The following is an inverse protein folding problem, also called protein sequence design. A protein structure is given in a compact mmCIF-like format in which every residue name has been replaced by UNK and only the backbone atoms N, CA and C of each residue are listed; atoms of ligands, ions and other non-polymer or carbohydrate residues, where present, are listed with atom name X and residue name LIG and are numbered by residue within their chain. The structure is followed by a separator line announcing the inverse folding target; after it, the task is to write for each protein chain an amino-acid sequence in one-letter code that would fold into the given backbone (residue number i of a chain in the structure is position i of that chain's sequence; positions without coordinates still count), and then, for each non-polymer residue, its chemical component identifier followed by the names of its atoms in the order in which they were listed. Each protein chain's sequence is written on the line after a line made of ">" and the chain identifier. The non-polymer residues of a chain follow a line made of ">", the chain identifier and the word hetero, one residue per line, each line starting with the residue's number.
data_IF_347065899938
#
_entry.id   IF_347065899938
#
_cell.length_a   1.000
_cell.length_b   1.000
_cell.length_c   1.000
_cell.angle_alpha   90.00
_cell.angle_beta   90.00
_cell.angle_gamma   90.00
#
_symmetry.space_group_name_H-M   'P 1'
#
loop_
_entity.id
_entity.type
_entity.pdbx_description
1 polymer ?
#
# COMPACT_ATOMS: atom_id res chain seq x y z
N UNK A 1 -5.96 -18.87 -17.00
CA UNK A 1 -5.20 -17.13 -16.13
C UNK A 1 -6.04 -17.12 -15.19
N UNK A 2 -4.90 -17.69 -14.02
CA UNK A 2 -5.03 -17.49 -12.44
C UNK A 2 -3.96 -16.53 -12.19
N UNK A 3 -4.68 -15.17 -12.62
CA UNK A 3 -4.30 -13.65 -11.27
C UNK A 3 -4.77 -14.09 -10.51
N UNK A 4 -3.76 -13.45 -9.32
CA UNK A 4 -4.24 -13.48 -7.62
C UNK A 4 -5.41 -12.06 -7.38
N UNK A 5 -6.47 -12.12 -7.96
CA UNK A 5 -6.90 -11.17 -7.66
C UNK A 5 -7.37 -10.70 -6.38
N UNK A 6 -7.09 -9.56 -5.72
CA UNK A 6 -8.17 -9.09 -4.26
C UNK A 6 -8.26 -7.36 -4.91
N UNK A 7 -8.73 -6.93 -3.76
CA UNK A 7 -8.93 -5.66 -3.53
C UNK A 7 -8.96 -5.03 -2.22
N UNK A 8 -8.89 -3.83 -2.25
CA UNK A 8 -8.96 -3.19 -1.09
C UNK A 8 -9.72 -1.86 -0.67
N UNK A 9 -10.64 -2.37 0.37
CA UNK A 9 -11.92 -1.07 0.48
C UNK A 9 -11.08 -0.10 1.28
N UNK A 10 -11.30 1.59 1.03
CA UNK A 10 -10.79 2.31 1.84
C UNK A 10 -12.17 2.93 2.40
N UNK A 11 -12.57 2.97 3.52
CA UNK A 11 -13.84 3.74 4.22
C UNK A 11 -13.22 4.96 4.29
N UNK A 12 -14.46 5.85 5.03
CA UNK A 12 -14.16 7.38 5.25
C UNK A 12 -13.48 7.71 5.84
N UNK A 13 -13.26 6.55 7.21
CA UNK A 13 -12.47 6.90 8.67
C UNK A 13 -10.81 6.38 8.28
N UNK A 14 -10.46 5.59 7.47
CA UNK A 14 -9.50 5.31 6.68
C UNK A 14 -9.09 6.82 6.32
N UNK A 15 -9.32 7.52 5.36
CA UNK A 15 -9.22 8.92 5.06
C UNK A 15 -8.80 10.09 6.50
N UNK A 16 -9.65 9.95 7.01
CA UNK A 16 -9.84 10.26 8.36
C UNK A 16 -8.71 10.37 9.17
N UNK A 17 -7.87 9.07 9.74
CA UNK A 17 -7.09 8.58 10.06
C UNK A 17 -5.85 8.79 9.20
N UNK A 18 -5.67 8.66 7.99
CA UNK A 18 -4.32 9.14 7.28
C UNK A 18 -4.13 10.46 7.72
N UNK A 19 -5.76 11.37 7.46
CA UNK A 19 -5.19 13.01 7.49
C UNK A 19 -4.78 13.72 8.99
N UNK A 20 -5.11 12.80 9.80
CA UNK A 20 -4.69 13.23 11.29
C UNK A 20 -3.17 12.35 12.02
N UNK A 21 -2.81 11.13 10.69
CA UNK A 21 -1.45 11.07 11.15
C UNK A 21 -0.16 11.58 11.12
N UNK A 22 -0.26 12.62 10.44
CA UNK A 22 1.06 13.15 9.95
C UNK A 22 2.25 12.33 9.29
N UNK A 23 1.89 11.08 8.86
CA UNK A 23 2.72 10.48 7.88
C UNK A 23 2.70 10.87 5.85
N UNK A 24 3.62 11.65 5.95
CA UNK A 24 3.84 12.25 4.49
C UNK A 24 4.75 10.88 3.49
N UNK A 25 4.68 11.61 2.20
CA UNK A 25 5.49 10.87 1.66
C UNK A 25 6.71 10.45 2.03
N UNK A 26 7.89 11.43 2.78
CA UNK A 26 9.24 11.32 2.88
C UNK A 26 9.09 10.23 4.06
N UNK A 27 8.53 10.31 4.77
CA UNK A 27 8.17 9.22 5.83
C UNK A 27 8.54 7.34 5.12
N UNK A 28 7.53 7.93 4.39
CA UNK A 28 7.65 6.12 3.67
C UNK A 28 8.74 6.01 2.69
N UNK A 29 9.45 7.34 2.12
CA UNK A 29 10.12 6.73 1.24
C UNK A 29 11.31 6.40 2.18
N UNK A 30 11.87 7.13 3.48
CA UNK A 30 13.20 7.21 4.48
C UNK A 30 12.73 5.34 4.90
N UNK A 31 11.43 5.08 5.06
CA UNK A 31 11.64 4.11 5.97
C UNK A 31 11.20 2.82 4.37
N UNK A 32 11.04 2.83 3.23
CA UNK A 32 11.36 1.68 2.27
C UNK A 32 12.52 1.76 1.82
N UNK A 33 13.30 2.74 1.39
CA UNK A 33 14.86 2.72 1.52
C UNK A 33 15.69 1.33 2.56
N UNK A 34 14.84 1.44 3.96
CA UNK A 34 15.86 0.74 5.08
C UNK A 34 14.55 -1.30 4.82
N UNK A 35 13.74 -1.14 5.09
CA UNK A 35 12.70 -1.95 4.60
C UNK A 35 12.54 -2.97 3.56
N UNK A 36 12.75 -1.67 2.49
CA UNK A 36 12.44 -2.90 0.95
C UNK A 36 12.96 -3.79 0.62
N UNK A 37 14.54 -3.81 0.70
CA UNK A 37 15.49 -4.29 0.55
C UNK A 37 15.05 -6.52 0.77
N UNK A 38 14.47 -5.97 2.44
CA UNK A 38 14.18 -6.95 3.58
C UNK A 38 12.49 -7.90 2.27
N UNK A 39 11.58 -6.63 2.62
CA UNK A 39 10.73 -7.22 2.26
C UNK A 39 10.63 -7.87 0.85
N UNK A 40 11.80 -7.08 -0.24
CA UNK A 40 11.90 -7.80 -1.34
C UNK A 40 12.53 -9.18 -1.46
N UNK A 41 13.14 -9.35 -0.72
CA UNK A 41 14.30 -10.67 -0.12
C UNK A 41 12.87 -11.54 0.51
N UNK A 42 12.18 -11.41 1.04
CA UNK A 42 11.30 -12.49 2.27
C UNK A 42 10.01 -12.71 0.95
N UNK A 43 10.11 -12.35 -0.27
CA UNK A 43 9.08 -12.31 -1.14
C UNK A 43 9.96 -12.74 -2.59
N UNK A 44 11.14 -13.13 -2.34
CA UNK A 44 11.99 -13.81 -3.13
C UNK A 44 12.12 -12.99 -4.86
N UNK A 45 11.96 -11.54 -4.55
CA UNK A 45 12.57 -10.42 -5.87
C UNK A 45 14.11 -9.74 -4.96
N UNK A 46 14.60 -10.44 -4.81
CA UNK A 46 16.09 -10.48 -4.50
C UNK A 46 16.73 -9.13 -5.82
N UNK A 47 17.20 -7.80 -5.43
CA UNK A 47 17.98 -6.85 -6.11
C UNK A 47 17.23 -6.08 -7.32
N UNK A 48 15.43 -6.61 -6.35
CA UNK A 48 14.37 -5.72 -7.98
C UNK A 48 14.18 -4.44 -6.71
N UNK A 49 15.19 -3.55 -6.30
CA UNK A 49 14.96 -2.50 -5.01
C UNK A 49 14.58 -1.15 -6.61
N UNK A 50 14.70 -1.01 -7.37
CA UNK A 50 14.38 -0.13 -8.12
C UNK A 50 13.03 0.02 -8.87
N UNK A 51 12.45 -1.34 -8.18
CA UNK A 51 11.14 -1.69 -9.15
C UNK A 51 10.40 -1.55 -7.84
N UNK A 52 10.40 -1.48 -6.27
CA UNK A 52 9.47 -1.15 -5.48
C UNK A 52 9.28 0.35 -5.31
N UNK A 53 7.80 0.98 -5.30
CA UNK A 53 7.41 2.14 -4.88
C UNK A 53 6.40 2.38 -3.98
N UNK A 54 6.16 3.11 -3.56
CA UNK A 54 4.72 3.56 -2.95
C UNK A 54 4.20 5.23 -3.48
N UNK A 55 3.45 5.55 -3.83
CA UNK A 55 2.95 6.61 -4.32
C UNK A 55 1.98 7.59 -3.07
N UNK A 56 2.27 8.60 -2.29
CA UNK A 56 1.26 8.69 -1.64
C UNK A 56 0.52 9.97 -1.62
N UNK A 57 -0.82 9.55 -1.18
CA UNK A 57 -1.72 10.97 -1.68
C UNK A 57 -2.77 11.14 -0.11
N UNK A 58 -4.06 11.69 -0.81
CA UNK A 58 -5.25 11.64 0.42
C UNK A 58 -5.72 10.63 0.91
N UNK A 59 -5.58 9.60 0.47
CA UNK A 59 -5.64 7.96 0.82
C UNK A 59 -4.54 7.12 1.38
N UNK A 60 -3.49 7.60 1.48
CA UNK A 60 -2.26 6.97 1.82
C UNK A 60 -1.76 6.72 1.10
N UNK A 61 -1.70 5.05 0.70
CA UNK A 61 -0.57 4.27 -0.49
C UNK A 61 -1.81 4.39 -1.69
N UNK A 62 -2.39 5.63 -2.14
CA UNK A 62 -2.23 5.48 -3.52
C UNK A 62 -2.22 4.61 -4.69
N UNK A 63 -0.37 4.14 -4.91
CA UNK A 63 -0.22 3.56 -5.44
C UNK A 63 0.77 2.46 -5.05
N UNK A 64 0.78 1.29 -5.16
CA UNK A 64 1.89 0.83 -4.70
C UNK A 64 2.35 -0.09 -5.92
N UNK A 65 3.86 0.25 -6.41
CA UNK A 65 4.30 -0.63 -7.65
C UNK A 65 5.47 -1.60 -7.18
N UNK A 66 5.28 -2.83 -7.57
CA UNK A 66 6.36 -3.96 -6.85
C UNK A 66 7.05 -4.70 -8.38
N UNK A 67 8.11 -5.58 -8.10
CA UNK A 67 8.47 -6.11 -9.19
C UNK A 67 7.81 -6.74 -10.11
N UNK A 68 7.46 -6.75 -11.65
CA UNK A 68 6.54 -7.72 -12.66
C UNK A 68 6.57 -6.17 -14.00
N UNK A 69 5.70 -6.32 -14.92
CA UNK A 69 5.45 -5.84 -15.92
C UNK A 69 4.40 -5.15 -15.37
N UNK A 70 4.84 -3.10 -14.77
CA UNK A 70 3.83 -2.67 -14.35
C UNK A 70 2.97 -2.95 -13.52
N UNK A 71 3.47 -4.00 -12.41
CA UNK A 71 2.63 -4.96 -11.58
C UNK A 71 2.40 -4.19 -10.26
N UNK A 72 1.27 -3.94 -9.49
CA UNK A 72 1.43 -3.26 -8.25
C UNK A 72 -0.72 -2.78 -7.93
N UNK A 73 -0.66 -2.16 -7.51
CA UNK A 73 -1.66 -1.77 -6.36
C UNK A 73 -2.15 0.04 -7.05
N UNK A 74 -3.25 -0.15 -7.54
CA UNK A 74 -3.34 1.83 -7.60
C UNK A 74 -4.89 1.96 -6.93
N UNK A 75 -5.36 3.03 -6.84
CA UNK A 75 -6.36 3.83 -6.46
C UNK A 75 -6.94 3.83 -7.55
N UNK A 76 -8.66 3.70 -7.42
CA UNK A 76 -9.73 3.94 -8.60
C UNK A 76 -10.67 4.59 -7.57
N UNK A 77 -10.84 5.82 -8.20
CA UNK A 77 -11.84 6.89 -7.58
C UNK A 77 -13.03 7.00 -8.51
N UNK A 78 -13.34 5.80 -9.44
CA UNK A 78 -14.61 5.63 -9.70
C UNK A 78 -15.08 3.87 -9.65
N UNK A 79 -14.81 3.28 -9.09
CA UNK A 79 -15.51 2.21 -9.01
C UNK A 79 -17.32 2.16 -8.32
N UNK A 80 -18.26 1.27 -9.40
CA UNK A 80 -19.61 1.15 -8.51
C UNK A 80 -19.44 0.22 -7.45
N UNK A 81 -18.46 -0.38 -7.24
CA UNK A 81 -18.28 -1.21 -5.98
C UNK A 81 -17.26 -0.74 -4.99
N UNK A 82 -17.16 0.81 -5.16
CA UNK A 82 -16.09 1.10 -3.74
C UNK A 82 -17.07 1.06 -2.56
N UNK A 83 -16.91 1.05 -1.50
CA UNK A 83 -17.42 1.73 -0.19
C UNK A 83 -18.21 3.44 -0.61
N UNK A 84 -19.09 3.81 -0.05
CA UNK A 84 -19.65 5.02 0.07
C UNK A 84 -18.70 6.33 0.62
N UNK A 85 -18.34 7.51 -0.01
CA UNK A 85 -17.49 8.33 0.08
C UNK A 85 -15.82 7.95 0.58
N UNK A 86 -15.70 6.72 0.06
CA UNK A 86 -14.23 5.54 0.60
C UNK A 86 -13.64 5.67 -0.95
N UNK A 87 -12.35 4.74 -1.33
CA UNK A 87 -12.02 4.70 -2.25
C UNK A 87 -11.46 3.26 -2.57
N UNK A 88 -11.34 2.49 -3.60
CA UNK A 88 -11.19 1.10 -3.79
C UNK A 88 -9.82 0.92 -4.36
N UNK A 89 -8.44 0.17 -3.52
CA UNK A 89 -7.40 0.01 -4.46
C UNK A 89 -7.15 -1.49 -4.99
N UNK A 90 -7.22 -1.23 -6.23
CA UNK A 90 -7.20 -2.45 -7.41
C UNK A 90 -5.90 -2.87 -7.55
N UNK A 91 -5.70 -4.14 -7.51
CA UNK A 91 -4.73 -4.74 -8.14
C UNK A 91 -4.31 -4.87 -10.08
N UNK A 92 -3.70 -4.69 -10.42
CA UNK A 92 -3.26 -4.14 -11.91
C UNK A 92 -1.75 -5.32 -12.30
N UNK A 93 -1.56 -5.73 -13.01
CA UNK A 93 -0.47 -6.95 -13.47
C UNK A 93 -0.57 -7.74 -12.57
N UNK A 94 -1.33 -8.51 -11.99
CA UNK A 94 -0.65 -9.26 -10.47
C UNK A 94 -0.51 -10.65 -10.65
N UNK A 95 0.34 -11.11 -11.34
CA UNK A 95 0.30 -12.30 -12.21
C UNK A 95 0.78 -13.70 -11.20
N UNK A 96 1.71 -13.34 -10.41
CA UNK A 96 1.49 -14.42 -8.93
C UNK A 96 1.23 -14.15 -7.67
N UNK A 97 1.01 -15.34 -6.89
CA UNK A 97 0.84 -15.40 -5.35
C UNK A 97 2.33 -14.21 -4.46
N UNK A 98 3.23 -14.48 -5.00
CA UNK A 98 4.28 -13.76 -4.49
C UNK A 98 4.15 -12.29 -4.75
N UNK A 99 3.68 -11.45 -5.85
CA UNK A 99 3.18 -10.11 -6.19
C UNK A 99 2.68 -9.47 -5.17
N UNK A 100 1.28 -10.71 -5.19
CA UNK A 100 0.29 -10.32 -4.27
C UNK A 100 0.20 -10.28 -3.26
N UNK A 101 1.45 -11.14 -2.34
CA UNK A 101 1.97 -11.44 -1.07
C UNK A 101 2.57 -10.04 -0.99
N UNK A 102 3.62 -9.61 -1.53
CA UNK A 102 4.33 -8.57 -1.41
C UNK A 102 3.15 -7.08 -1.35
N UNK A 103 2.56 -6.79 -2.18
CA UNK A 103 1.14 -5.87 -2.08
C UNK A 103 0.78 -5.54 -0.67
N UNK A 104 0.15 -6.99 -0.54
CA UNK A 104 -0.46 -6.97 0.97
C UNK A 104 0.61 -6.46 2.52
N UNK A 105 2.00 -7.00 1.94
CA UNK A 105 2.68 -6.93 3.37
C UNK A 105 3.31 -5.24 3.20
N UNK A 106 2.89 -4.72 2.19
CA UNK A 106 3.56 -3.67 2.23
C UNK A 106 2.00 -2.36 2.66
N UNK A 107 1.06 -2.54 2.38
CA UNK A 107 -0.11 -2.06 2.57
C UNK A 107 -0.61 -2.41 4.14
N UNK A 108 -0.46 -3.75 4.42
CA UNK A 108 -0.14 -3.85 6.17
C UNK A 108 0.56 -3.18 7.51
N UNK A 109 1.60 -3.34 6.44
CA UNK A 109 2.93 -2.46 7.40
C UNK A 109 2.60 -0.38 7.64
N UNK A 110 1.53 -0.35 5.85
CA UNK A 110 1.22 0.92 6.29
C UNK A 110 0.30 1.03 7.37
N UNK A 111 -0.52 0.32 7.14
CA UNK A 111 -1.37 0.04 8.18
C UNK A 111 -1.20 0.18 9.87
N UNK A 112 -0.61 -0.64 9.68
CA UNK A 112 -0.11 -0.84 11.10
C UNK A 112 0.51 0.11 11.52
N UNK A 113 1.53 1.11 11.19
CA UNK A 113 2.10 2.15 11.24
C UNK A 113 0.90 3.53 11.46
N UNK A 114 -0.17 3.30 10.52
CA UNK A 114 -0.95 4.41 11.17
C UNK A 114 -1.91 4.02 12.28
N UNK A 115 -2.20 2.52 12.60
CA UNK A 115 -3.02 2.41 13.83
C UNK A 115 -1.87 3.03 15.05
N UNK A 116 -0.57 2.79 14.60
CA UNK A 116 0.75 3.08 15.80
C UNK A 116 0.28 4.71 16.34
N UNK A 117 0.32 5.23 15.24
CA UNK A 117 0.87 6.88 14.96
C UNK A 117 -0.67 7.56 15.89
N UNK A 118 -1.81 6.87 15.35
CA UNK A 118 -2.77 7.35 15.84
C UNK A 118 -2.84 7.15 17.45
N UNK A 119 -2.65 6.21 17.54
CA UNK A 119 -2.88 5.75 19.31
C UNK A 119 -1.52 6.49 20.13
N UNK A 120 -0.39 6.53 19.40
CA UNK A 120 0.47 7.83 20.27
C UNK A 120 -0.29 8.97 20.88
N UNK A 121 -0.83 9.83 19.49
CA UNK A 121 -1.49 11.30 19.27
C UNK A 121 -2.60 10.96 20.80
N UNK A 122 -2.86 9.85 20.36
CA UNK A 122 -4.51 9.89 21.64
C UNK A 122 -3.88 10.19 23.35
N UNK A 123 -2.03 10.00 23.79
CA UNK A 123 -1.58 9.67 24.71
C UNK A 123 -1.02 10.84 25.15
N UNK A 124 -1.05 11.57 24.00
CA UNK A 124 -0.57 13.13 24.93
C UNK A 124 -1.75 14.08 24.87
#
# INVERSE_FOLDING_TARGET
>A
MNGAAFSIELFPDWKDAISKSGITQENIDNAFEKLGPKLLEDHGFKHSMDRLKVYWGEWGPEHIYVPGNACGLDITKSSPFGPRGGALLSPHNVDSLRQASLILSIFLWIANCLVVEIKLKKSE
#
